data_IF_868824341448
#
_entry.id   IF_868824341448
#
_cell.length_a   1.000
_cell.length_b   1.000
_cell.length_c   1.000
_cell.angle_alpha   90.00
_cell.angle_beta   90.00
_cell.angle_gamma   90.00
#
_symmetry.space_group_name_H-M   'P 1'
#
loop_
_entity.id
_entity.type
_entity.pdbx_description
1 polymer ?
#
# COMPACT_ATOMS: atom_id res chain seq x y z
N UNK A 1 -15.44 -1.13 35.12
CA UNK A 1 -14.12 0.08 35.24
C UNK A 1 -13.81 0.42 33.79
N UNK A 2 -14.38 1.20 33.04
CA UNK A 2 -13.86 1.46 31.97
C UNK A 2 -12.35 0.67 31.28
N UNK A 3 -11.13 0.47 32.33
CA UNK A 3 -10.13 0.61 31.72
C UNK A 3 -10.12 -1.00 31.30
N UNK A 4 -11.55 -2.07 31.45
CA UNK A 4 -11.42 -2.96 31.12
C UNK A 4 -12.31 -3.19 29.55
N UNK A 5 -13.12 -2.41 29.32
CA UNK A 5 -13.42 -1.98 28.30
C UNK A 5 -12.07 -1.60 27.26
N UNK A 6 -11.18 -1.04 27.70
CA UNK A 6 -10.23 -0.89 26.63
C UNK A 6 -9.07 -1.50 26.48
N UNK A 7 -8.51 -2.07 27.44
CA UNK A 7 -7.43 -2.65 27.57
C UNK A 7 -7.31 -4.05 27.01
N UNK A 8 -8.82 -4.67 27.71
CA UNK A 8 -8.87 -6.15 27.04
C UNK A 8 -9.71 -6.23 25.44
N UNK A 9 -10.38 -5.67 24.69
CA UNK A 9 -10.92 -5.32 23.31
C UNK A 9 -9.92 -5.44 22.83
N UNK A 10 -10.05 -6.51 21.42
CA UNK A 10 -8.87 -6.17 20.46
C UNK A 10 -9.06 -5.27 19.55
N UNK A 11 -10.79 -4.69 19.48
CA UNK A 11 -10.97 -3.56 18.42
C UNK A 11 -9.90 -2.19 19.00
N UNK A 12 -10.02 -1.93 20.37
CA UNK A 12 -9.17 -0.69 21.16
C UNK A 12 -7.94 -1.11 20.85
N UNK A 13 -7.42 -2.21 21.04
CA UNK A 13 -5.80 -2.98 21.01
C UNK A 13 -5.34 -2.30 19.73
N UNK A 14 -5.95 -3.16 19.09
CA UNK A 14 -5.94 -3.20 17.30
C UNK A 14 -5.65 -1.65 16.79
N UNK A 15 -6.75 -1.00 17.08
CA UNK A 15 -6.50 0.38 17.49
C UNK A 15 -5.33 1.43 17.54
N UNK A 16 -4.62 0.98 19.03
CA UNK A 16 -3.99 1.28 19.53
C UNK A 16 -2.23 1.00 18.92
N UNK A 17 -2.39 -0.26 18.37
CA UNK A 17 -1.12 -0.82 17.62
C UNK A 17 -1.13 -0.38 16.61
N UNK A 18 -2.39 -0.13 15.76
CA UNK A 18 -2.25 0.23 14.13
C UNK A 18 -1.61 1.76 14.56
N UNK A 19 -1.54 2.77 15.24
CA UNK A 19 -0.96 4.17 15.15
C UNK A 19 -0.32 4.20 15.42
N UNK A 20 0.61 3.06 16.56
CA UNK A 20 2.04 3.03 16.56
C UNK A 20 2.84 2.11 15.83
N UNK A 21 2.37 1.45 14.92
CA UNK A 21 2.95 1.28 13.97
C UNK A 21 3.19 1.94 12.54
N UNK A 22 1.90 2.61 12.41
CA UNK A 22 1.53 3.79 11.60
C UNK A 22 2.50 4.88 11.80
N UNK A 23 2.49 5.15 12.83
CA UNK A 23 4.01 6.15 13.14
C UNK A 23 5.30 5.45 12.63
N UNK A 24 5.68 4.63 13.48
CA UNK A 24 7.49 4.07 12.73
C UNK A 24 7.05 4.22 11.13
N UNK A 25 6.20 3.50 10.88
CA UNK A 25 5.99 3.32 8.86
C UNK A 25 6.67 4.94 8.36
N UNK A 26 5.50 5.60 9.16
CA UNK A 26 5.65 7.05 8.65
C UNK A 26 7.24 7.65 9.26
N UNK A 27 7.42 7.58 9.97
CA UNK A 27 9.39 7.79 10.31
C UNK A 27 10.22 7.20 10.00
N UNK A 28 9.82 6.09 9.39
CA UNK A 28 11.25 4.84 8.59
C UNK A 28 10.78 5.51 6.99
N UNK A 29 9.74 6.17 6.65
CA UNK A 29 9.66 6.46 5.38
C UNK A 29 9.67 7.73 4.71
N UNK A 30 9.85 8.65 5.80
CA UNK A 30 9.82 9.90 5.58
C UNK A 30 10.61 10.82 4.81
N UNK A 31 11.84 10.12 4.71
CA UNK A 31 13.08 10.45 3.62
C UNK A 31 12.70 10.09 2.27
N UNK A 32 11.74 9.55 1.76
CA UNK A 32 11.30 9.22 0.58
C UNK A 32 10.28 10.22 0.24
N UNK A 33 9.55 11.09 0.46
CA UNK A 33 8.59 11.87 0.84
C UNK A 33 7.31 11.03 0.44
N UNK A 34 7.65 9.44 0.66
CA UNK A 34 6.79 8.57 0.24
C UNK A 34 5.82 8.62 1.64
N UNK A 35 4.04 8.17 1.51
CA UNK A 35 3.37 7.65 3.20
C UNK A 35 3.85 6.25 2.56
N UNK A 36 3.99 5.37 4.12
CA UNK A 36 3.77 3.96 3.76
C UNK A 36 3.05 3.30 3.13
N UNK A 37 1.93 3.58 2.18
CA UNK A 37 1.09 2.64 1.73
C UNK A 37 1.74 2.58 -0.12
N UNK A 38 2.55 4.09 -0.33
CA UNK A 38 2.59 4.15 -1.31
C UNK A 38 4.33 3.44 -1.63
N UNK A 39 5.20 3.67 -0.24
CA UNK A 39 6.48 2.87 -0.37
C UNK A 39 6.75 1.67 -0.41
N UNK A 40 5.50 0.77 0.20
CA UNK A 40 5.38 -0.48 0.48
C UNK A 40 4.98 -0.97 -0.83
N UNK A 41 3.66 -0.17 -2.20
CA UNK A 41 3.07 -0.48 -3.28
C UNK A 41 4.71 -0.62 -4.13
N UNK A 42 5.45 0.63 -4.24
CA UNK A 42 6.58 0.03 -4.82
C UNK A 42 7.73 -0.65 -4.52
N UNK A 43 8.01 -0.90 -3.76
CA UNK A 43 8.73 -2.40 -2.94
C UNK A 43 7.81 -3.72 -3.41
N UNK A 44 6.69 -3.66 -3.44
CA UNK A 44 5.95 -4.91 -3.99
C UNK A 44 6.04 -4.99 -5.61
N UNK A 45 6.46 -3.80 -6.28
CA UNK A 45 6.53 -3.81 -7.91
C UNK A 45 7.90 -3.79 -7.88
N UNK A 46 8.53 -3.48 -6.94
CA UNK A 46 10.13 -3.75 -7.74
C UNK A 46 10.75 -5.57 -6.83
N UNK A 47 10.16 -6.16 -6.29
CA UNK A 47 10.41 -7.64 -5.77
C UNK A 47 9.90 -8.29 -6.71
N UNK A 48 8.63 -7.79 -7.37
CA UNK A 48 7.76 -8.59 -8.68
C UNK A 48 7.49 -7.34 -9.86
N UNK A 49 8.90 -7.17 -10.39
CA UNK A 49 8.44 -6.51 -12.04
C UNK A 49 7.49 -7.47 -12.57
N UNK A 50 6.71 -6.48 -13.05
CA UNK A 50 5.02 -6.41 -14.04
C UNK A 50 4.13 -7.37 -13.48
N UNK A 51 4.07 -7.55 -12.00
CA UNK A 51 3.16 -7.38 -11.05
C UNK A 51 1.27 -6.85 -11.32
N UNK A 52 0.72 -7.66 -11.86
CA UNK A 52 -0.82 -6.89 -11.59
C UNK A 52 -1.18 -6.03 -11.21
N UNK A 53 -2.00 -5.13 -11.33
CA UNK A 53 -2.75 -4.14 -10.47
C UNK A 53 -3.77 -4.89 -9.23
N UNK A 54 -4.48 -6.21 -10.01
CA UNK A 54 -5.20 -7.08 -9.37
C UNK A 54 -4.51 -8.16 -8.11
N UNK A 55 -2.95 -8.89 -8.64
CA UNK A 55 -2.34 -9.40 -7.56
C UNK A 55 -2.30 -8.37 -6.49
N UNK A 56 -1.59 -7.26 -7.12
CA UNK A 56 -1.07 -6.51 -5.84
C UNK A 56 -2.21 -6.05 -5.25
N UNK A 57 -3.53 -5.55 -5.51
CA UNK A 57 -4.78 -5.43 -4.54
C UNK A 57 -4.68 -6.56 -3.57
N UNK A 58 -4.97 -7.24 -4.28
CA UNK A 58 -5.00 -8.62 -3.42
C UNK A 58 -3.80 -8.70 -2.53
N UNK A 59 -2.77 -8.72 -2.30
CA UNK A 59 -1.52 -8.94 -2.00
C UNK A 59 -1.36 -7.79 -0.71
N UNK A 60 -1.52 -6.48 -1.13
CA UNK A 60 -2.21 -5.43 -0.36
C UNK A 60 -3.79 -5.24 0.36
N UNK A 61 -4.48 -6.07 0.26
CA UNK A 61 -5.92 -6.28 0.63
C UNK A 61 -6.50 -4.56 0.44
N UNK A 62 -6.13 -4.51 -0.59
CA UNK A 62 -7.00 -3.24 -1.32
C UNK A 62 -8.01 -3.35 -2.34
N UNK A 63 -9.20 -2.62 -2.12
CA UNK A 63 -9.95 -2.38 -3.00
C UNK A 63 -9.54 -2.28 -4.81
N UNK A 64 -10.31 -2.34 -5.91
CA UNK A 64 -9.43 -2.67 -7.20
C UNK A 64 -9.81 -1.04 -7.44
N UNK A 65 -10.87 -0.46 -6.97
CA UNK A 65 -10.81 1.26 -6.77
C UNK A 65 -9.51 1.80 -6.16
N UNK A 66 -9.39 1.53 -5.01
CA UNK A 66 -8.02 2.23 -4.34
C UNK A 66 -6.45 2.12 -5.09
N UNK A 67 -6.14 0.78 -5.50
CA UNK A 67 -5.50 0.33 -5.99
C UNK A 67 -5.13 1.08 -7.69
N UNK A 68 -5.98 1.20 -8.12
CA UNK A 68 -6.20 1.95 -9.47
C UNK A 68 -5.73 3.18 -8.93
N UNK A 69 -6.26 4.20 -7.78
CA UNK A 69 -5.85 5.44 -7.67
C UNK A 69 -4.50 5.59 -7.40
N UNK A 70 -4.01 4.46 -6.27
CA UNK A 70 -2.21 4.47 -5.90
C UNK A 70 -1.58 4.07 -6.98
N UNK A 71 -2.03 3.48 -8.31
CA UNK A 71 -1.12 3.37 -9.48
C UNK A 71 -0.74 4.49 -10.34
N UNK A 72 -2.14 5.31 -10.61
CA UNK A 72 -2.22 6.11 -11.01
C UNK A 72 -1.68 7.48 -10.66
N UNK A 73 -1.66 7.44 -9.46
CA UNK A 73 -0.60 8.87 -8.62
C UNK A 73 1.16 8.40 -8.69
N UNK A 74 1.48 6.99 -8.59
CA UNK A 74 2.72 6.42 -8.57
C UNK A 74 3.43 6.63 -10.44
N UNK A 75 2.48 6.81 -11.17
CA UNK A 75 2.73 6.44 -13.02
C UNK A 75 2.69 8.21 -12.40
N UNK A 76 2.13 9.09 -12.27
CA UNK A 76 2.12 10.56 -12.54
C UNK A 76 3.14 10.82 -11.77
N UNK A 77 3.74 10.47 -10.83
CA UNK A 77 4.98 10.66 -9.90
C UNK A 77 6.34 10.05 -10.62
N UNK A 78 5.94 9.76 -11.79
CA UNK A 78 7.03 8.56 -12.79
C UNK A 78 7.78 7.61 -11.81
N UNK A 79 6.95 7.24 -10.57
CA UNK A 79 7.82 6.09 -9.86
C UNK A 79 7.58 4.97 -10.23
N UNK A 80 6.22 4.48 -11.11
CA UNK A 80 5.67 3.02 -12.26
C UNK A 80 5.48 3.81 -13.56
N UNK A 81 6.01 2.70 -14.41
CA UNK A 81 5.33 2.52 -15.62
C UNK A 81 4.36 1.86 -16.22
N UNK A 82 2.89 1.57 -16.49
CA UNK A 82 1.81 0.88 -16.97
C UNK A 82 2.51 0.35 -18.29
N UNK A 83 2.83 -1.26 -18.41
CA UNK A 83 2.91 -1.41 -19.71
C UNK A 83 1.26 -2.28 -20.02
N UNK A 84 0.48 -1.52 -20.90
CA UNK A 84 -0.53 -1.93 -21.07
C UNK A 84 -0.15 -3.00 -22.49
N UNK A 85 -0.12 -4.37 -22.21
CA UNK A 85 -0.20 -5.36 -23.04
C UNK A 85 -1.83 -5.09 -24.24
N UNK A 86 -1.54 -4.23 -24.57
CA UNK A 86 -2.92 -3.86 -25.84
C UNK A 86 -2.75 -5.26 -26.72
N UNK A 87 -4.16 -6.04 -26.80
CA UNK A 87 -3.23 -7.81 -27.64
C UNK A 87 -2.93 -6.73 -28.66
N UNK A 88 -1.79 -6.43 -29.53
CA UNK A 88 -1.34 -5.92 -30.92
C UNK A 88 -0.05 -7.04 -29.85
N UNK A 89 0.63 -8.36 -31.09
CA UNK A 89 1.30 -8.78 -31.57
C UNK A 89 2.31 -7.79 -32.40
N UNK A 90 3.25 -7.61 -31.79
CA UNK A 90 4.48 -6.91 -33.25
C UNK A 90 5.75 -7.57 -32.94
N UNK A 91 6.76 -8.60 -33.86
CA UNK A 91 7.41 -9.66 -33.83
C UNK A 91 8.61 -8.60 -33.20
#
# INVERSE_FOLDING_TARGET
>A
MLDDYFQNCMYFSSALLNRAITRMAEETFKSTGLSPTYAFLLMAVHEQPGISQKELGEALHLTPSTITRFIEKLIHKELVLSRNRGKAVIN
#
